data_IF_169907695421
#
_entry.id   IF_169907695421
#
_cell.length_a   1.000
_cell.length_b   1.000
_cell.length_c   1.000
_cell.angle_alpha   90.00
_cell.angle_beta   90.00
_cell.angle_gamma   90.00
#
_symmetry.space_group_name_H-M   'P 1'
#
loop_
_entity.id
_entity.type
_entity.pdbx_description
1 polymer ?
#
# COMPACT_ATOMS: atom_id res chain seq x y z
N UNK A 1 -23.87 -59.08 25.60
CA UNK A 1 -24.48 -59.72 27.09
C UNK A 1 -24.91 -58.96 27.41
N UNK A 2 -26.36 -58.87 27.77
CA UNK A 2 -27.41 -59.73 28.67
C UNK A 2 -26.84 -59.81 29.94
N UNK A 3 -27.72 -58.92 31.08
CA UNK A 3 -28.88 -59.32 31.71
C UNK A 3 -29.21 -58.44 32.78
N UNK A 4 -30.00 -57.37 32.94
CA UNK A 4 -31.68 -57.66 33.83
C UNK A 4 -31.62 -56.86 35.05
N UNK A 5 -32.59 -56.43 34.94
CA UNK A 5 -33.45 -55.92 35.74
C UNK A 5 -33.80 -57.13 37.25
N UNK A 6 -34.76 -56.62 38.02
CA UNK A 6 -35.86 -55.81 38.54
C UNK A 6 -35.94 -55.39 40.11
N UNK A 7 -36.82 -54.54 39.89
CA UNK A 7 -38.14 -54.96 41.20
C UNK A 7 -38.13 -53.60 42.72
N UNK A 8 -38.91 -52.61 42.86
CA UNK A 8 -40.16 -52.65 42.84
C UNK A 8 -40.73 -51.41 43.69
N UNK A 9 -41.61 -51.19 43.56
CA UNK A 9 -42.87 -50.43 44.47
C UNK A 9 -42.66 -49.74 45.39
N UNK A 10 -43.50 -48.65 45.25
CA UNK A 10 -44.61 -47.51 45.78
C UNK A 10 -44.54 -46.87 47.06
N UNK A 11 -44.86 -45.39 47.12
CA UNK A 11 -45.63 -45.29 47.42
C UNK A 11 -45.90 -43.55 47.87
N UNK A 12 -46.77 -42.91 47.42
CA UNK A 12 -47.42 -41.31 47.43
C UNK A 12 -46.92 -40.61 48.19
N UNK A 13 -47.20 -39.24 48.02
CA UNK A 13 -47.58 -38.28 48.55
C UNK A 13 -47.43 -36.89 48.37
N UNK A 14 -48.48 -36.09 47.51
CA UNK A 14 -48.79 -34.76 47.47
C UNK A 14 -47.45 -33.65 48.62
N UNK A 15 -48.09 -32.58 47.45
CA UNK A 15 -47.70 -31.11 47.45
C UNK A 15 -47.52 -30.47 46.61
N UNK A 16 -48.48 -29.51 46.17
CA UNK A 16 -48.02 -28.36 45.48
C UNK A 16 -47.44 -27.15 46.09
N UNK A 17 -46.57 -26.81 45.58
CA UNK A 17 -46.53 -25.43 45.90
C UNK A 17 -46.10 -24.75 44.29
N UNK A 18 -46.65 -24.12 43.77
CA UNK A 18 -45.78 -23.18 42.66
C UNK A 18 -45.44 -21.77 43.19
N UNK A 19 -44.23 -21.41 43.07
CA UNK A 19 -44.04 -20.33 43.29
C UNK A 19 -43.49 -19.44 41.72
N UNK A 20 -44.17 -19.08 41.22
CA UNK A 20 -43.92 -18.09 39.64
C UNK A 20 -42.83 -16.74 40.25
N UNK A 21 -41.93 -17.14 39.50
CA UNK A 21 -41.07 -15.61 39.76
C UNK A 21 -40.70 -15.32 38.15
N UNK A 22 -41.34 -14.29 37.85
CA UNK A 22 -41.01 -13.86 35.98
C UNK A 22 -39.16 -13.48 36.38
N UNK A 23 -38.56 -13.89 35.66
CA UNK A 23 -37.19 -13.77 34.92
C UNK A 23 -37.70 -12.90 33.96
N UNK A 24 -37.08 -12.05 34.32
CA UNK A 24 -37.20 -11.06 33.00
C UNK A 24 -35.98 -10.92 32.22
N UNK A 25 -35.83 -11.64 31.14
CA UNK A 25 -34.57 -11.42 30.17
C UNK A 25 -34.51 -10.30 29.47
N UNK A 26 -33.74 -9.75 29.79
CA UNK A 26 -33.34 -8.05 29.36
C UNK A 26 -32.00 -8.79 28.43
N UNK A 27 -32.38 -9.09 27.44
CA UNK A 27 -31.89 -9.32 25.74
C UNK A 27 -31.12 -7.83 25.76
N UNK A 28 -29.93 -7.47 25.99
CA UNK A 28 -28.94 -6.62 25.37
C UNK A 28 -28.50 -7.54 24.33
N UNK A 29 -29.07 -6.62 22.69
CA UNK A 29 -28.69 -6.85 22.05
C UNK A 29 -27.74 -6.15 21.89
N UNK A 30 -26.54 -6.97 21.80
CA UNK A 30 -25.21 -5.72 21.52
C UNK A 30 -24.99 -6.26 19.63
N UNK A 31 -25.75 -5.75 18.95
CA UNK A 31 -25.71 -5.95 17.45
C UNK A 31 -24.16 -4.77 17.06
N UNK A 32 -23.30 -5.66 17.01
CA UNK A 32 -22.02 -5.01 16.67
C UNK A 32 -22.21 -4.85 15.30
N UNK A 33 -22.29 -3.54 15.05
CA UNK A 33 -22.68 -3.08 12.98
C UNK A 33 -21.18 -3.83 13.22
N UNK A 34 -20.54 -4.28 12.38
CA UNK A 34 -19.38 -4.63 12.03
C UNK A 34 -19.48 -3.99 9.89
N UNK A 35 -19.80 -2.23 10.15
CA UNK A 35 -20.36 -2.51 9.22
C UNK A 35 -18.40 -2.07 7.90
N UNK A 36 -18.72 -3.35 7.14
CA UNK A 36 -17.52 -3.57 6.11
C UNK A 36 -17.64 -1.98 5.32
N UNK A 37 -16.69 -1.58 4.95
CA UNK A 37 -16.19 -0.22 4.36
C UNK A 37 -16.24 -1.04 3.03
N UNK A 38 -17.59 -0.65 2.26
CA UNK A 38 -17.56 -0.39 0.96
C UNK A 38 -16.56 0.05 0.37
N UNK A 39 -15.34 -0.51 -0.58
CA UNK A 39 -14.27 0.31 -1.10
C UNK A 39 -14.86 0.60 -2.44
N UNK A 40 -15.12 2.10 -2.77
CA UNK A 40 -15.53 2.38 -4.00
C UNK A 40 -14.46 2.02 -5.34
N UNK A 41 -14.94 0.68 -5.82
CA UNK A 41 -14.37 0.33 -7.19
C UNK A 41 -13.45 1.37 -7.75
N UNK A 42 -12.12 1.28 -8.21
CA UNK A 42 -11.84 2.66 -9.04
C UNK A 42 -12.19 2.42 -10.42
N UNK A 43 -11.51 3.71 -10.43
CA UNK A 43 -11.69 3.99 -12.00
C UNK A 43 -10.42 4.17 -13.11
N UNK A 44 -10.84 4.11 -14.42
CA UNK A 44 -9.50 4.36 -15.07
C UNK A 44 -9.67 6.05 -15.44
N UNK A 45 -8.17 6.55 -15.79
CA UNK A 45 -8.01 7.96 -15.83
C UNK A 45 -6.75 8.02 -16.87
N UNK A 46 -7.04 8.79 -17.82
CA UNK A 46 -6.31 9.17 -18.73
C UNK A 46 -5.66 10.65 -18.86
N UNK A 47 -4.42 10.98 -18.26
CA UNK A 47 -3.73 12.11 -18.05
C UNK A 47 -2.53 12.62 -19.01
N UNK A 48 -1.97 13.55 -19.34
CA UNK A 48 -1.11 13.90 -20.08
C UNK A 48 0.40 13.17 -19.73
N UNK A 49 1.45 13.15 -20.41
CA UNK A 49 2.90 12.66 -19.93
C UNK A 49 3.48 14.17 -19.84
N UNK A 50 4.65 13.86 -18.98
CA UNK A 50 5.64 15.43 -18.73
C UNK A 50 5.99 15.84 -20.41
N UNK A 51 5.77 14.78 -21.28
CA UNK A 51 6.44 15.68 -22.86
C UNK A 51 5.53 15.14 -23.83
N UNK A 52 5.24 15.99 -24.50
CA UNK A 52 4.01 16.07 -25.89
C UNK A 52 4.28 14.99 -26.87
N UNK A 53 5.87 15.11 -26.80
CA UNK A 53 5.78 13.60 -27.64
C UNK A 53 5.75 12.17 -27.15
N UNK A 54 5.54 12.10 -26.01
CA UNK A 54 5.16 11.14 -25.59
C UNK A 54 3.27 10.65 -25.86
N UNK A 55 2.59 9.35 -25.63
CA UNK A 55 1.68 8.88 -25.28
C UNK A 55 1.39 9.52 -23.83
N UNK A 56 -0.26 10.22 -24.01
CA UNK A 56 -0.76 10.10 -22.97
C UNK A 56 -1.33 8.60 -21.96
N UNK A 57 -0.69 8.73 -20.68
CA UNK A 57 -0.83 8.02 -19.45
C UNK A 57 -1.83 7.43 -19.29
N UNK A 58 -2.56 6.04 -19.02
CA UNK A 58 -4.09 6.07 -18.53
C UNK A 58 -3.24 5.27 -16.98
N UNK A 59 -4.05 5.28 -16.21
CA UNK A 59 -4.29 4.70 -14.96
C UNK A 59 -5.65 3.94 -14.14
N UNK A 60 -5.37 3.80 -13.12
CA UNK A 60 -6.25 3.22 -12.41
C UNK A 60 -6.29 3.99 -10.44
N UNK A 61 -7.14 4.85 -10.82
CA UNK A 61 -7.71 5.59 -10.03
C UNK A 61 -8.50 5.10 -8.70
N UNK A 62 -8.08 4.93 -7.59
CA UNK A 62 -8.88 4.56 -6.31
C UNK A 62 -9.10 6.00 -5.41
N UNK A 63 -10.25 5.96 -4.81
CA UNK A 63 -10.33 6.98 -3.87
C UNK A 63 -10.58 6.20 -2.10
N UNK A 64 -10.39 7.42 -1.49
CA UNK A 64 -11.21 7.23 0.02
C UNK A 64 -12.87 7.23 -0.36
N UNK A 65 -13.31 6.05 0.62
CA UNK A 65 -15.04 6.28 0.44
C UNK A 65 -15.47 7.56 1.30
N UNK A 66 -16.29 8.24 0.69
CA UNK A 66 -16.96 9.36 1.25
C UNK A 66 -17.61 9.27 2.49
N UNK A 67 -17.63 7.60 2.78
CA UNK A 67 -18.24 7.41 4.42
C UNK A 67 -17.14 7.27 5.60
N UNK A 68 -16.04 7.12 4.67
CA UNK A 68 -15.09 6.93 6.39
C UNK A 68 -14.86 8.56 6.52
N UNK A 69 -14.97 9.53 5.62
CA UNK A 69 -14.74 11.05 6.32
C UNK A 69 -16.41 11.55 7.06
N UNK A 70 -17.24 10.89 7.13
CA UNK A 70 -18.49 11.30 7.75
C UNK A 70 -18.42 11.17 9.18
N UNK A 71 -17.30 9.28 9.41
CA UNK A 71 -17.38 8.99 10.88
C UNK A 71 -16.26 9.89 11.56
N UNK A 72 -15.52 10.35 10.35
CA UNK A 72 -14.17 11.23 11.36
C UNK A 72 -14.83 12.56 11.81
N UNK A 73 -16.07 13.03 11.52
CA UNK A 73 -16.40 14.01 12.50
C UNK A 73 -16.43 15.26 11.60
N UNK A 74 -16.07 15.10 10.33
CA UNK A 74 -15.65 16.99 9.34
C UNK A 74 -17.11 17.34 9.49
N UNK A 75 -16.70 18.58 9.25
CA UNK A 75 -18.37 19.12 8.55
C UNK A 75 -18.67 18.89 7.22
N UNK A 76 -19.94 18.49 6.85
CA UNK A 76 -20.65 18.43 6.00
C UNK A 76 -20.10 19.05 4.49
N UNK A 77 -19.57 20.63 4.86
CA UNK A 77 -19.44 20.96 3.74
C UNK A 77 -18.06 21.78 3.32
N UNK A 78 -16.89 21.20 4.08
CA UNK A 78 -15.76 21.28 2.95
C UNK A 78 -15.32 19.67 2.48
N UNK A 79 -15.37 19.96 1.10
CA UNK A 79 -14.89 18.94 0.15
C UNK A 79 -13.51 18.70 0.57
N UNK A 80 -13.50 16.74 1.30
CA UNK A 80 -12.17 16.68 1.92
C UNK A 80 -11.25 16.40 1.19
N UNK A 81 -10.25 16.91 1.75
CA UNK A 81 -9.13 16.81 0.91
C UNK A 81 -7.74 15.86 1.13
N UNK A 82 -7.51 14.75 0.50
CA UNK A 82 -7.09 13.85 0.80
C UNK A 82 -4.93 13.51 0.42
N UNK A 83 -3.93 13.10 1.20
CA UNK A 83 -2.87 12.46 0.66
C UNK A 83 -3.21 11.78 -0.71
N UNK A 84 -1.93 11.60 -1.48
CA UNK A 84 -2.33 11.15 -2.69
C UNK A 84 -0.83 9.57 -2.54
N UNK A 85 -0.91 8.76 -3.32
CA UNK A 85 0.23 7.54 -3.33
C UNK A 85 0.20 7.35 -4.75
N UNK A 86 1.08 7.92 -5.76
CA UNK A 86 1.18 7.37 -7.69
C UNK A 86 2.13 6.01 -6.95
N UNK A 87 1.42 5.01 -7.64
CA UNK A 87 1.66 3.71 -7.81
C UNK A 87 2.76 3.06 -8.87
N UNK A 88 3.59 2.62 -8.74
CA UNK A 88 4.80 2.38 -9.84
C UNK A 88 4.95 0.80 -10.29
N UNK A 89 4.07 0.60 -11.50
CA UNK A 89 3.79 -1.21 -11.44
C UNK A 89 5.67 -2.18 -12.08
N UNK A 90 5.58 -3.14 -11.39
CA UNK A 90 6.90 -3.85 -11.79
C UNK A 90 7.06 -3.72 -13.66
N UNK A 91 8.01 -5.28 -13.99
CA UNK A 91 8.46 -5.06 -15.71
C UNK A 91 7.10 -5.41 -16.48
N UNK A 92 6.38 -6.20 -15.71
CA UNK A 92 5.01 -6.87 -16.62
C UNK A 92 4.14 -6.24 -17.00
N UNK A 93 4.66 -4.76 -16.27
CA UNK A 93 2.96 -3.68 -16.97
C UNK A 93 2.54 -4.06 -15.15
N UNK A 94 0.93 -3.08 -15.08
CA UNK A 94 0.06 -3.39 -14.70
C UNK A 94 -0.74 -4.47 -14.71
N UNK A 95 -0.77 -5.15 -13.29
CA UNK A 95 -1.19 -6.55 -12.96
C UNK A 95 -2.01 -6.38 -11.86
N UNK A 96 -3.48 -7.80 -11.41
CA UNK A 96 -3.90 -7.75 -10.64
C UNK A 96 -3.49 -7.24 -9.05
N UNK A 97 -2.39 -7.45 -8.99
CA UNK A 97 -1.52 -7.12 -7.87
C UNK A 97 -1.52 -5.57 -7.35
N UNK A 98 -0.93 -4.84 -8.53
CA UNK A 98 -1.12 -3.31 -8.68
C UNK A 98 -2.11 -3.10 -8.45
N UNK A 99 -3.44 -3.08 -8.61
CA UNK A 99 -4.59 -2.96 -8.46
C UNK A 99 -5.12 -2.96 -6.93
N UNK A 100 -4.98 -4.25 -6.58
CA UNK A 100 -4.68 -4.89 -5.05
C UNK A 100 -3.96 -3.60 -4.04
N UNK A 101 -2.84 -3.41 -4.78
CA UNK A 101 -2.42 -2.51 -3.77
C UNK A 101 -2.85 -0.93 -4.02
N UNK A 102 -3.15 -0.55 -5.02
CA UNK A 102 -4.29 0.63 -5.12
C UNK A 102 -5.78 0.83 -4.16
N UNK A 103 -6.31 -0.16 -4.50
CA UNK A 103 -7.42 -0.15 -3.69
C UNK A 103 -7.20 -0.58 -2.33
N UNK A 104 -6.37 -1.10 -1.53
CA UNK A 104 -5.74 -0.60 -0.29
C UNK A 104 -5.15 -0.13 0.42
N UNK A 105 -4.56 1.26 -0.70
CA UNK A 105 -4.29 1.84 -0.26
C UNK A 105 -5.64 3.30 -0.28
N UNK A 106 -6.22 3.09 -0.80
CA UNK A 106 -7.91 4.13 -1.15
C UNK A 106 -8.50 3.36 0.53
N UNK A 107 -8.26 2.04 0.67
CA UNK A 107 -9.07 1.82 2.29
C UNK A 107 -8.21 2.52 3.15
N UNK A 108 -7.12 2.58 3.49
CA UNK A 108 -6.25 3.53 4.08
C UNK A 108 -6.38 5.04 4.00
N UNK A 109 -7.01 5.90 3.63
CA UNK A 109 -7.48 6.75 3.19
C UNK A 109 -7.04 7.68 2.33
N UNK A 110 -6.00 7.59 1.46
CA UNK A 110 -5.09 7.48 0.39
C UNK A 110 -6.15 7.66 -1.26
N UNK A 111 -5.83 8.78 -1.66
CA UNK A 111 -5.99 8.99 -3.11
C UNK A 111 -4.92 7.94 -3.98
N UNK A 112 -4.96 6.83 -4.62
CA UNK A 112 -3.83 6.45 -4.52
C UNK A 112 -4.32 6.03 -6.60
N UNK A 113 -3.22 6.22 -7.38
CA UNK A 113 -3.51 6.39 -8.91
C UNK A 113 -2.10 5.19 -9.05
N UNK A 114 -2.23 4.04 -9.82
CA UNK A 114 -1.73 3.21 -10.42
C UNK A 114 -1.38 3.52 -11.27
N UNK A 115 0.04 3.76 -12.57
CA UNK A 115 0.14 4.59 -13.92
C UNK A 115 0.33 3.14 -14.53
N UNK A 116 0.13 3.24 -15.42
CA UNK A 116 0.23 2.09 -16.41
C UNK A 116 1.10 3.00 -17.55
N UNK A 117 2.64 2.70 -17.64
CA UNK A 117 4.05 3.23 -18.40
C UNK A 117 3.58 2.21 -19.76
N UNK A 118 3.55 0.64 -19.68
CA UNK A 118 3.82 0.05 -20.73
C UNK A 118 2.95 0.51 -21.98
N UNK A 119 1.62 -0.13 -21.55
CA UNK A 119 0.33 -0.54 -21.95
C UNK A 119 0.10 1.09 -23.50
N UNK A 120 -0.02 2.15 -23.06
CA UNK A 120 -0.05 3.53 -23.94
C UNK A 120 1.00 3.08 -24.75
N UNK A 121 2.45 3.16 -24.47
CA UNK A 121 3.47 3.01 -25.37
C UNK A 121 3.18 1.60 -26.50
N UNK A 122 2.48 0.58 -26.36
CA UNK A 122 2.92 -0.46 -26.89
C UNK A 122 3.25 -1.79 -26.27
N UNK A 123 4.17 -1.47 -25.09
CA UNK A 123 5.20 -2.31 -24.43
C UNK A 123 4.66 -3.03 -24.17
N UNK A 124 5.07 -4.91 -24.19
CA UNK A 124 3.89 -5.95 -23.48
C UNK A 124 4.75 -5.79 -22.32
N UNK A 125 5.92 -6.47 -22.07
CA UNK A 125 7.06 -6.02 -21.02
C UNK A 125 8.52 -5.65 -20.84
N UNK A 126 8.64 -4.92 -19.92
CA UNK A 126 10.19 -4.52 -19.52
C UNK A 126 11.29 -5.44 -19.34
N UNK A 127 10.95 -6.68 -18.59
CA UNK A 127 11.76 -7.28 -17.78
C UNK A 127 13.31 -7.65 -18.36
N UNK A 128 13.55 -6.82 -19.44
CA UNK A 128 14.74 -6.96 -20.05
C UNK A 128 15.97 -5.98 -19.36
N UNK A 129 14.92 -4.91 -18.57
CA UNK A 129 15.97 -3.80 -18.09
C UNK A 129 15.63 -2.74 -18.49
N UNK A 130 16.18 -1.42 -18.02
CA UNK A 130 16.29 -0.40 -18.91
C UNK A 130 15.02 0.71 -18.67
N UNK A 131 13.83 0.30 -18.35
CA UNK A 131 13.00 1.12 -18.19
C UNK A 131 12.95 1.97 -16.82
N UNK A 132 13.23 1.92 -15.81
CA UNK A 132 12.92 2.28 -14.69
C UNK A 132 13.24 3.72 -14.83
N UNK A 133 14.00 3.96 -15.49
CA UNK A 133 14.37 6.01 -15.84
C UNK A 133 13.30 6.74 -15.80
N UNK A 134 12.65 5.99 -16.94
CA UNK A 134 11.80 6.56 -17.98
C UNK A 134 10.09 6.56 -17.27
N UNK A 135 10.02 5.34 -16.33
CA UNK A 135 8.87 5.64 -15.35
C UNK A 135 8.62 6.24 -14.23
N UNK A 136 10.15 6.74 -13.79
CA UNK A 136 10.72 8.30 -13.06
C UNK A 136 9.72 9.32 -13.84
N UNK A 137 9.67 9.87 -15.22
CA UNK A 137 9.12 10.42 -15.63
C UNK A 137 8.01 10.63 -15.60
N UNK A 138 7.33 9.25 -15.81
CA UNK A 138 5.66 9.11 -15.83
C UNK A 138 5.10 9.35 -14.03
N UNK A 139 6.06 8.87 -13.28
CA UNK A 139 5.88 9.36 -11.36
C UNK A 139 5.77 10.88 -11.68
N UNK A 140 6.37 11.58 -12.36
CA UNK A 140 5.77 12.74 -12.11
C UNK A 140 4.70 13.88 -13.20
N UNK A 141 4.39 12.84 -14.21
CA UNK A 141 3.15 12.93 -14.77
C UNK A 141 2.17 12.89 -14.07
N UNK A 142 1.77 11.38 -13.44
CA UNK A 142 0.89 11.42 -12.32
C UNK A 142 1.48 12.20 -10.85
N UNK A 143 2.33 12.21 -10.56
CA UNK A 143 2.08 13.38 -9.31
C UNK A 143 1.15 14.82 -9.60
N UNK A 144 1.64 15.41 -11.23
CA UNK A 144 1.49 16.75 -11.94
C UNK A 144 -0.67 16.84 -11.97
N UNK A 145 -0.46 15.35 -12.51
CA UNK A 145 -2.32 14.98 -12.48
C UNK A 145 -2.94 14.89 -11.02
N UNK A 146 -2.59 14.80 -10.11
CA UNK A 146 -3.22 14.11 -8.93
C UNK A 146 -3.35 15.74 -8.23
N UNK A 147 -2.10 16.51 -7.87
CA UNK A 147 -1.98 17.76 -7.65
C UNK A 147 -3.26 18.67 -8.19
N UNK A 148 -3.70 18.51 -9.29
CA UNK A 148 -4.48 19.18 -9.82
C UNK A 148 -6.09 18.91 -9.59
N UNK A 149 -6.42 17.75 -8.51
CA UNK A 149 -7.29 17.63 -8.49
C UNK A 149 -7.96 17.94 -6.90
N UNK A 150 -9.17 18.67 -7.13
CA UNK A 150 -9.60 19.54 -5.72
C UNK A 150 -9.84 18.33 -4.43
N UNK A 151 -9.88 17.11 -4.93
CA UNK A 151 -9.90 16.15 -3.44
C UNK A 151 -8.51 15.56 -2.94
N UNK A 152 -7.23 16.38 -3.78
CA UNK A 152 -5.94 15.99 -3.24
C UNK A 152 -5.41 16.89 -2.46
N UNK A 153 -4.63 16.73 -1.55
CA UNK A 153 -3.75 18.01 -1.03
C UNK A 153 -2.00 17.53 -2.11
N UNK A 154 -1.85 18.46 -2.55
CA UNK A 154 -0.59 18.46 -3.42
C UNK A 154 0.72 18.57 -2.69
N UNK A 155 0.55 19.09 -1.50
CA UNK A 155 1.91 19.31 -0.30
C UNK A 155 1.81 17.30 0.30
N UNK A 156 1.14 16.37 -0.12
CA UNK A 156 1.10 15.13 0.95
C UNK A 156 1.25 14.04 -0.50
N UNK A 157 1.94 14.28 -1.41
CA UNK A 157 2.10 12.87 -2.84
C UNK A 157 2.78 11.95 -2.13
N UNK A 158 3.17 11.07 -2.42
CA UNK A 158 4.20 9.90 -2.26
C UNK A 158 4.24 9.32 -3.64
N UNK A 159 5.07 8.28 -3.35
CA UNK A 159 5.19 7.48 -4.78
C UNK A 159 5.61 6.47 -4.27
N UNK A 160 5.27 5.00 -4.66
CA UNK A 160 5.23 3.43 -4.20
C UNK A 160 5.40 2.78 -5.50
N UNK A 161 6.28 1.91 -5.49
CA UNK A 161 6.44 1.12 -6.60
C UNK A 161 7.51 -0.07 -6.03
N UNK A 162 7.43 -1.23 -7.35
CA UNK A 162 7.70 -2.57 -6.85
C UNK A 162 9.06 -2.96 -7.99
N UNK A 163 9.97 -3.69 -7.88
CA UNK A 163 10.70 -3.78 -8.87
C UNK A 163 11.07 -2.93 -9.76
N UNK A 164 10.95 -3.17 -10.94
CA UNK A 164 11.58 -2.16 -11.70
C UNK A 164 10.65 -0.34 -11.23
N UNK A 165 9.00 -0.65 -11.41
CA UNK A 165 8.84 0.36 -10.51
C UNK A 165 9.32 0.99 -8.77
N UNK A 166 10.18 -0.07 -8.18
CA UNK A 166 11.03 0.37 -6.94
C UNK A 166 12.27 1.01 -7.53
N UNK A 167 12.98 0.83 -8.84
CA UNK A 167 14.18 1.31 -9.50
C UNK A 167 13.66 2.68 -9.63
N UNK A 168 12.36 3.29 -10.35
CA UNK A 168 11.52 3.88 -10.76
C UNK A 168 11.34 5.17 -9.78
N UNK A 169 11.26 4.41 -8.84
CA UNK A 169 11.09 5.38 -7.53
C UNK A 169 12.28 5.92 -6.91
N UNK A 170 13.45 5.22 -6.64
CA UNK A 170 14.88 5.62 -6.27
C UNK A 170 15.47 6.57 -7.46
N UNK A 171 15.03 6.68 -8.49
CA UNK A 171 15.21 7.80 -9.70
C UNK A 171 14.42 8.69 -9.80
N UNK A 172 13.09 8.65 -9.21
CA UNK A 172 12.56 9.71 -9.31
C UNK A 172 12.66 10.64 -8.17
N UNK A 173 12.63 10.46 -7.22
CA UNK A 173 14.05 10.65 -6.10
C UNK A 173 15.06 11.58 -6.12
N UNK A 174 15.85 10.84 -6.59
CA UNK A 174 17.12 11.55 -7.08
C UNK A 174 17.37 12.35 -7.86
N UNK A 175 17.71 13.89 -7.04
CA UNK A 175 18.29 14.86 -7.46
C UNK A 175 19.41 15.29 -8.88
N UNK A 176 19.90 14.31 -8.74
CA UNK A 176 21.18 13.91 -9.50
C UNK A 176 20.73 12.61 -11.34
N UNK A 177 19.65 12.76 -10.87
CA UNK A 177 18.29 11.88 -11.86
C UNK A 177 17.27 12.92 -12.07
N UNK A 178 16.33 12.15 -11.86
CA UNK A 178 15.21 12.42 -12.66
C UNK A 178 14.41 13.61 -11.64
N UNK A 179 14.69 14.01 -10.65
CA UNK A 179 14.38 14.92 -9.53
C UNK A 179 14.78 16.59 -10.17
N UNK A 180 16.03 16.44 -10.63
CA UNK A 180 16.31 18.00 -11.04
C UNK A 180 15.62 18.51 -11.88
N UNK A 181 14.59 17.97 -12.65
CA UNK A 181 14.01 18.06 -13.95
C UNK A 181 12.98 18.78 -13.58
N UNK A 182 12.15 18.98 -12.37
CA UNK A 182 11.22 19.34 -11.93
C UNK A 182 11.04 20.21 -10.62
N UNK A 183 10.16 21.10 -10.75
CA UNK A 183 9.82 21.82 -8.76
C UNK A 183 9.46 20.77 -8.34
N UNK A 184 8.49 20.34 -8.67
CA UNK A 184 7.66 19.17 -7.50
C UNK A 184 8.66 18.05 -6.73
N UNK A 185 7.79 17.80 -5.74
CA UNK A 185 8.38 16.75 -5.07
C UNK A 185 8.02 16.21 -4.85
N UNK A 186 7.75 14.44 -4.48
CA UNK A 186 6.61 13.51 -4.11
C UNK A 186 7.57 13.96 -2.10
N UNK A 187 6.40 13.70 -1.40
CA UNK A 187 6.93 13.85 0.09
C UNK A 187 7.38 12.52 0.97
N UNK A 188 6.92 11.78 0.66
CA UNK A 188 7.62 10.06 0.81
C UNK A 188 7.79 9.11 -0.25
N UNK A 189 8.57 8.04 -0.36
CA UNK A 189 8.48 7.31 -0.87
C UNK A 189 8.47 5.89 -0.14
N UNK A 190 8.29 4.64 -1.30
CA UNK A 190 8.23 2.91 -0.99
C UNK A 190 8.86 2.23 -1.67
N UNK A 191 9.67 1.40 -1.83
CA UNK A 191 10.42 1.07 -3.13
C UNK A 191 10.39 -0.84 -2.42
N UNK A 192 9.55 -1.57 -3.74
CA UNK A 192 9.43 -2.48 -2.58
C UNK A 192 10.61 -3.33 -4.04
N UNK A 193 11.59 -4.18 -3.21
CA UNK A 193 12.40 -4.87 -3.81
C UNK A 193 13.29 -4.09 -5.01
N UNK A 194 14.01 -2.84 -5.11
CA UNK A 194 14.46 -2.46 -6.04
C UNK A 194 15.59 -2.94 -6.84
N UNK A 195 15.90 -2.50 -7.84
CA UNK A 195 17.51 -2.91 -8.46
C UNK A 195 18.07 -1.48 -7.64
N UNK A 196 18.67 -1.37 -6.87
CA UNK A 196 19.68 -0.40 -6.00
C UNK A 196 20.85 0.02 -6.87
N UNK A 197 21.22 0.91 -7.75
CA UNK A 197 22.49 1.35 -8.39
C UNK A 197 23.44 2.26 -8.39
N UNK A 198 22.68 3.36 -7.55
CA UNK A 198 22.71 4.86 -7.31
C UNK A 198 23.71 5.33 -6.29
N UNK A 199 24.33 6.17 -6.53
CA UNK A 199 25.04 7.00 -4.95
C UNK A 199 24.11 7.83 -4.50
N UNK A 200 22.84 7.49 -4.12
CA UNK A 200 21.62 8.71 -4.04
C UNK A 200 22.22 9.95 -3.17
N UNK A 201 21.42 10.81 -3.35
CA UNK A 201 21.33 12.19 -3.10
C UNK A 201 19.26 12.37 -3.02
N UNK A 202 18.91 11.59 -2.43
CA UNK A 202 17.43 11.52 -2.75
C UNK A 202 16.85 12.99 -1.76
N UNK A 203 15.49 13.56 -2.57
CA UNK A 203 14.51 14.30 -2.20
C UNK A 203 13.69 14.16 -0.99
N UNK A 204 13.22 13.11 -0.64
CA UNK A 204 12.40 12.56 0.28
C UNK A 204 12.90 11.48 1.25
N UNK A 205 12.24 10.86 2.37
CA UNK A 205 12.69 9.98 3.00
C UNK A 205 12.08 8.61 2.24
N UNK A 206 12.91 7.75 2.45
CA UNK A 206 11.85 6.06 1.32
C UNK A 206 12.17 5.11 2.35
N UNK A 207 11.42 4.72 2.02
CA UNK A 207 11.56 3.08 2.71
C UNK A 207 11.95 2.42 1.43
N UNK A 208 12.83 1.43 2.04
CA UNK A 208 13.31 0.05 1.06
C UNK A 208 12.93 -1.29 1.85
N UNK A 209 11.97 -1.98 1.27
CA UNK A 209 11.52 -3.30 1.68
C UNK A 209 12.38 -4.94 0.41
N UNK A 210 13.50 -5.33 1.02
CA UNK A 210 13.54 -6.21 0.14
C UNK A 210 13.74 -7.62 0.78
N UNK A 211 14.10 -8.86 0.19
CA UNK A 211 14.38 -9.91 0.34
C UNK A 211 15.27 -10.18 0.41
N UNK A 212 15.97 -10.99 1.48
CA UNK A 212 17.25 -11.44 1.80
C UNK A 212 18.06 -12.52 0.78
N UNK A 213 16.96 -13.70 0.17
CA UNK A 213 17.00 -14.53 -1.06
C UNK A 213 16.79 -13.90 -2.23
N UNK A 214 16.42 -12.65 -2.38
CA UNK A 214 16.08 -12.00 -3.81
C UNK A 214 17.11 -12.28 -4.74
N UNK A 215 17.25 -13.06 -5.92
CA UNK A 215 18.08 -13.11 -6.45
C UNK A 215 18.32 -12.32 -7.81
N UNK A 216 17.43 -11.81 -8.08
CA UNK A 216 17.25 -10.75 -9.04
C UNK A 216 17.42 -9.39 -8.99
N UNK A 217 17.07 -8.63 -7.59
CA UNK A 217 17.80 -7.41 -6.81
C UNK A 217 18.10 -7.55 -5.76
N UNK A 218 19.44 -8.37 -5.66
CA UNK A 218 20.68 -8.52 -4.54
C UNK A 218 20.27 -7.67 -3.76
N UNK A 219 19.90 -7.53 -1.98
CA UNK A 219 19.54 -7.10 -1.09
C UNK A 219 21.03 -5.86 -0.98
N UNK A 220 22.11 -6.73 -1.28
CA UNK A 220 23.62 -6.28 -0.83
C UNK A 220 23.75 -5.27 -1.55
N UNK A 221 23.13 -4.82 -2.92
CA UNK A 221 23.25 -3.72 -3.97
C UNK A 221 22.87 -2.82 -3.22
N UNK A 222 21.70 -2.65 -2.69
CA UNK A 222 20.84 -1.88 -1.77
C UNK A 222 21.81 -1.45 -0.44
N UNK A 223 22.02 -2.43 0.36
CA UNK A 223 22.87 -2.47 1.68
C UNK A 223 23.99 -1.21 1.04
N UNK A 224 24.66 -1.55 0.19
CA UNK A 224 25.80 -0.68 -0.62
C UNK A 224 25.74 0.64 -0.94
N UNK A 225 24.20 0.93 -1.41
CA UNK A 225 23.64 2.12 -2.07
C UNK A 225 23.66 2.76 -0.65
N UNK A 226 22.82 2.49 0.71
CA UNK A 226 22.86 3.04 2.02
C UNK A 226 23.80 3.51 2.50
N UNK A 227 24.85 2.48 2.33
CA UNK A 227 26.17 2.99 3.26
C UNK A 227 26.65 4.33 2.11
N UNK A 228 26.59 4.95 1.02
CA UNK A 228 27.16 5.21 0.34
C UNK A 228 26.40 6.56 0.08
N UNK A 229 25.16 6.38 0.39
CA UNK A 229 24.50 7.43 -0.17
C UNK A 229 25.08 9.01 0.70
N UNK A 230 24.60 10.21 -0.21
CA UNK A 230 25.10 11.36 0.42
C UNK A 230 25.29 11.65 1.52
N UNK A 231 25.86 12.69 2.31
CA UNK A 231 25.62 13.48 3.27
C UNK A 231 24.78 14.48 3.04
N UNK A 232 23.91 14.77 2.17
CA UNK A 232 22.66 15.60 2.13
C UNK A 232 21.31 15.00 1.53
N UNK A 233 21.99 13.98 1.47
CA UNK A 233 20.64 13.04 0.66
C UNK A 233 19.34 12.54 2.41
N UNK A 234 18.17 12.85 2.03
CA UNK A 234 16.93 12.39 3.00
C UNK A 234 17.25 11.45 2.88
N UNK A 235 16.52 10.81 4.67
CA UNK A 235 16.80 9.69 5.09
C UNK A 235 16.64 8.25 4.55
N UNK A 236 17.06 7.25 3.96
CA UNK A 236 16.93 6.21 3.99
C UNK A 236 16.26 5.12 5.05
N UNK A 237 15.09 4.59 5.29
CA UNK A 237 15.10 3.12 6.37
C UNK A 237 14.65 2.16 5.15
N UNK A 238 15.66 1.23 5.59
CA UNK A 238 15.51 -0.38 4.49
C UNK A 238 15.44 -1.30 5.44
N UNK A 239 15.15 -2.09 5.22
CA UNK A 239 14.25 -3.74 5.71
C UNK A 239 14.32 -4.61 4.86
N UNK A 240 15.33 -5.61 5.71
CA UNK A 240 15.77 -6.58 4.75
C UNK A 240 14.86 -7.90 5.63
N UNK A 241 14.54 -8.85 4.74
CA UNK A 241 13.17 -10.10 5.08
C UNK A 241 13.87 -11.40 4.98
N UNK A 242 14.18 -12.00 5.86
CA UNK A 242 15.24 -13.30 5.50
C UNK A 242 14.39 -14.40 5.18
N UNK A 243 15.28 -14.84 3.89
CA UNK A 243 15.07 -16.09 3.25
C UNK A 243 13.28 -15.63 2.24
N UNK A 244 12.98 -14.38 2.15
CA UNK A 244 11.92 -13.67 1.16
C UNK A 244 13.12 -13.85 -0.30
N UNK A 245 12.27 -13.90 -1.32
CA UNK A 245 12.55 -13.61 -2.31
C UNK A 245 11.64 -12.62 -2.84
N UNK A 246 12.43 -12.35 -4.83
CA UNK A 246 11.11 -11.06 -5.27
C UNK A 246 10.61 -11.23 -5.22
N UNK A 247 9.45 -10.74 -5.26
CA UNK A 247 7.83 -10.16 -5.32
C UNK A 247 7.27 -11.08 -4.23
N UNK A 248 7.93 -11.09 -2.75
CA UNK A 248 7.25 -11.75 -1.82
C UNK A 248 6.47 -11.61 -1.00
N UNK A 249 5.28 -10.39 -1.80
CA UNK A 249 4.60 -9.14 -1.31
C UNK A 249 3.12 -10.09 -2.32
N UNK A 250 3.68 -10.76 -3.29
CA UNK A 250 2.38 -11.28 -4.47
C UNK A 250 1.60 -12.72 -3.93
N UNK A 251 0.40 -12.49 -3.45
CA UNK A 251 -0.20 -13.89 -3.19
C UNK A 251 -0.14 -14.81 -4.31
N UNK A 252 -0.09 -14.70 -5.67
CA UNK A 252 -0.25 -15.49 -6.63
C UNK A 252 1.00 -16.37 -7.10
N UNK A 253 1.96 -16.01 -6.19
CA UNK A 253 3.28 -16.66 -6.16
C UNK A 253 3.33 -17.85 -5.44
N UNK A 254 2.26 -18.69 -4.91
CA UNK A 254 2.46 -19.59 -4.27
C UNK A 254 1.57 -20.63 -4.93
N UNK A 255 2.66 -21.81 -5.00
CA UNK A 255 3.93 -21.66 -5.04
C UNK A 255 4.96 -20.81 -5.86
N UNK A 256 5.95 -20.54 -4.93
CA UNK A 256 7.37 -20.38 -5.88
C UNK A 256 7.01 -20.54 -7.26
N UNK A 257 8.15 -19.83 -7.75
CA UNK A 257 8.45 -20.09 -9.57
C UNK A 257 9.83 -19.56 -10.28
N UNK A 258 10.57 -19.89 -11.21
CA UNK A 258 11.28 -19.37 -11.86
C UNK A 258 10.55 -18.59 -12.83
N UNK A 259 11.11 -17.22 -12.86
CA UNK A 259 10.89 -16.26 -14.01
C UNK A 259 12.34 -15.72 -14.39
N UNK A 260 12.19 -15.89 -15.58
CA UNK A 260 13.84 -14.98 -16.71
C UNK A 260 14.83 -15.56 -15.26
N UNK A 261 14.70 -16.94 -15.06
CA UNK A 261 15.88 -17.53 -14.77
C UNK A 261 15.90 -16.76 -13.04
N UNK A 262 15.39 -15.83 -12.27
CA UNK A 262 15.21 -15.83 -11.09
C UNK A 262 13.81 -16.82 -9.95
N UNK A 263 14.16 -16.80 -9.27
CA UNK A 263 13.40 -17.38 -8.39
C UNK A 263 12.20 -16.80 -7.41
N UNK A 264 10.75 -16.52 -8.01
CA UNK A 264 10.25 -15.29 -7.31
C UNK A 264 9.17 -16.80 -6.33
N UNK A 265 8.55 -15.75 -5.34
CA UNK A 265 7.79 -16.43 -4.22
C UNK A 265 7.36 -15.82 -3.16
N UNK A 266 6.10 -16.02 -2.74
CA UNK A 266 5.24 -15.49 -1.76
C UNK A 266 5.67 -15.56 -0.30
N UNK A 267 5.89 -15.20 0.45
CA UNK A 267 6.57 -15.24 1.57
C UNK A 267 5.06 -13.98 2.92
N UNK A 268 4.80 -15.27 3.46
CA UNK A 268 3.57 -14.36 4.29
C UNK A 268 4.35 -13.33 5.49
N UNK A 269 4.88 -13.90 5.88
CA UNK A 269 5.37 -13.16 7.25
C UNK A 269 5.98 -11.62 6.71
N UNK A 270 6.78 -12.14 5.45
CA UNK A 270 7.45 -11.13 4.89
C UNK A 270 6.33 -9.47 4.16
N UNK A 271 5.33 -10.25 3.68
CA UNK A 271 4.25 -9.83 3.29
C UNK A 271 3.65 -8.70 4.33
N UNK A 272 3.00 -9.18 5.47
CA UNK A 272 2.53 -8.98 6.41
C UNK A 272 3.29 -7.83 7.41
N UNK A 273 4.27 -7.63 7.50
CA UNK A 273 5.49 -6.88 8.09
C UNK A 273 5.78 -5.74 7.66
N UNK A 274 5.54 -6.19 5.76
CA UNK A 274 6.03 -4.94 5.00
C UNK A 274 4.67 -3.93 4.69
N UNK A 275 3.09 -4.55 4.61
CA UNK A 275 2.27 -3.57 5.08
C UNK A 275 1.93 -3.18 5.80
N UNK A 276 2.57 -3.66 7.40
CA UNK A 276 2.37 -2.85 8.71
C UNK A 276 3.83 -1.57 8.48
N UNK A 277 4.85 -1.97 7.66
CA UNK A 277 6.01 -0.48 7.73
C UNK A 277 5.45 -0.11 6.75
N UNK A 278 4.69 -0.07 5.83
CA UNK A 278 4.40 1.16 4.61
C UNK A 278 2.87 1.98 5.39
N UNK A 279 2.24 0.83 5.98
CA UNK A 279 1.24 2.02 6.23
C UNK A 279 2.00 2.94 7.40
N UNK A 280 2.69 2.75 8.16
CA UNK A 280 3.20 2.90 9.34
C UNK A 280 4.34 4.28 8.90
N UNK A 281 4.79 4.12 7.94
CA UNK A 281 5.75 4.88 7.33
C UNK A 281 4.71 5.96 6.40
N UNK A 282 4.22 5.62 5.58
CA UNK A 282 2.95 6.87 4.74
C UNK A 282 2.43 7.70 5.81
N UNK A 283 1.67 6.87 7.07
CA UNK A 283 1.30 7.70 8.18
C UNK A 283 1.89 8.87 8.75
N UNK A 284 3.24 8.34 9.14
CA UNK A 284 4.13 9.58 9.33
C UNK A 284 4.66 10.77 8.36
N UNK A 285 4.51 10.34 7.29
CA UNK A 285 5.12 11.28 6.43
C UNK A 285 3.83 12.41 5.79
N UNK A 286 3.10 11.73 5.71
CA UNK A 286 1.76 12.14 4.65
C UNK A 286 0.48 12.67 5.79
N UNK A 287 0.43 12.44 7.00
CA UNK A 287 -0.20 13.14 7.97
C UNK A 287 -0.41 14.46 8.12
N UNK A 288 -1.01 15.25 8.20
CA UNK A 288 -0.59 16.87 8.88
C UNK A 288 0.13 16.50 9.86
N UNK A 289 1.05 17.64 9.94
CA UNK A 289 1.70 17.70 11.75
C UNK A 289 0.81 17.91 12.53
N UNK A 290 0.15 17.35 13.21
CA UNK A 290 -0.20 17.79 14.67
C UNK A 290 -0.17 19.08 15.18
N UNK A 291 -1.31 20.22 14.45
CA UNK A 291 -1.18 21.46 15.04
C UNK A 291 -0.71 21.53 16.67
N UNK A 292 1.04 22.06 16.62
CA UNK A 292 1.36 22.55 17.59
C UNK A 292 0.68 23.32 18.60
N UNK A 293 -0.04 23.06 19.59
CA UNK A 293 -1.15 24.08 20.44
C UNK A 293 0.20 24.89 20.74
N UNK A 294 -0.07 26.18 20.13
CA UNK A 294 0.31 27.64 20.50
C UNK A 294 1.04 27.54 22.22
N UNK A 295 2.52 27.21 22.61
CA UNK A 295 2.56 27.46 24.09
C UNK A 295 2.14 28.69 24.71
N UNK A 296 1.26 28.70 25.36
CA UNK A 296 1.14 29.81 26.79
C UNK A 296 2.45 30.76 26.60
N UNK A 297 2.52 31.24 26.83
CA UNK A 297 3.56 32.16 27.10
C UNK A 297 2.89 33.14 28.38
#
# INVERSE_FOLDING_TARGET
>A
MSFCRPGGSAFRGCGRMSLVFPISLLAIGLTSLLGAAAVSAGSLVEFPNVSEREPKLVGYLARPDAGLSALAGGDKHEAAVYPAVVVLHGCGGISGHSIDITDRLGSWGYVALSVDSLGPRGIANACSGGFGPRQAFDAYAALRYLAQQEFVDPARIAVLGQSMGGVAVLYALDLDMTAQYFAERFRAAVAYYPGCTTLPRFTAPVAILIGEADDWTPAERCRDMVRHARPDSAPIAMTVYPGAHHAFDVVQLQPGRQVYGHWIEYNDAAAEDAEVRVRTFLATHLEPAAAQEPTAK
#
